data_IF_633107169038
#
_entry.id   IF_633107169038
#
_cell.length_a   1.000
_cell.length_b   1.000
_cell.length_c   1.000
_cell.angle_alpha   90.00
_cell.angle_beta   90.00
_cell.angle_gamma   90.00
#
_symmetry.space_group_name_H-M   'P 1'
#
loop_
_entity.id
_entity.type
_entity.pdbx_description
1 polymer ?
#
# COMPACT_ATOMS: atom_id res chain seq x y z
N UNK A 1 -5.75 -6.91 -6.94
CA UNK A 1 -7.10 -7.33 -6.30
C UNK A 1 -7.93 -6.94 -7.55
N UNK A 2 -8.84 -7.60 -7.36
CA UNK A 2 -10.46 -7.25 -7.87
C UNK A 2 -10.66 -5.59 -7.61
N UNK A 3 -10.93 -5.16 -9.20
CA UNK A 3 -11.19 -3.69 -9.34
C UNK A 3 -11.91 -3.38 -8.52
N UNK A 4 -13.13 -4.05 -8.82
CA UNK A 4 -14.34 -3.92 -7.86
C UNK A 4 -14.40 -3.49 -6.35
N UNK A 5 -13.44 -4.66 -5.64
CA UNK A 5 -12.82 -4.64 -4.55
C UNK A 5 -12.44 -3.40 -3.90
N UNK A 6 -11.20 -2.98 -4.95
CA UNK A 6 -10.71 -1.38 -4.47
C UNK A 6 -11.70 -0.44 -4.64
N UNK A 7 -12.18 -0.40 -5.10
CA UNK A 7 -13.47 0.93 -5.20
C UNK A 7 -13.89 0.86 -3.49
N UNK A 8 -14.71 -0.45 -3.80
CA UNK A 8 -15.31 -0.25 -2.13
C UNK A 8 -14.43 -0.17 -0.97
N UNK A 9 -13.60 -0.49 -0.80
CA UNK A 9 -12.29 -0.24 -0.08
C UNK A 9 -12.02 1.46 -0.04
N UNK A 10 -11.90 2.24 -1.37
CA UNK A 10 -11.36 3.43 -1.78
C UNK A 10 -12.64 3.62 -0.76
N UNK A 11 -13.73 4.06 -1.21
CA UNK A 11 -14.98 4.38 -0.83
C UNK A 11 -15.27 4.73 0.91
N UNK A 12 -15.02 3.11 1.13
CA UNK A 12 -15.20 3.24 2.82
C UNK A 12 -13.57 3.90 3.57
N UNK A 13 -12.54 3.97 3.02
CA UNK A 13 -11.79 4.47 3.34
C UNK A 13 -11.84 6.50 3.64
N UNK A 14 -12.67 7.02 2.11
CA UNK A 14 -12.82 7.91 2.44
C UNK A 14 -13.69 8.58 3.70
N UNK A 15 -14.80 7.79 3.73
CA UNK A 15 -15.72 7.88 4.66
C UNK A 15 -15.64 7.90 6.33
N UNK A 16 -14.48 7.22 6.05
CA UNK A 16 -13.13 7.23 7.31
C UNK A 16 -12.92 8.11 7.73
N UNK A 17 -12.08 8.91 6.62
CA UNK A 17 -11.71 9.87 6.27
C UNK A 17 -11.87 11.13 6.82
N UNK A 18 -13.18 11.30 6.13
CA UNK A 18 -14.33 12.58 6.48
C UNK A 18 -14.94 12.40 7.90
N UNK A 19 -14.61 11.37 8.39
CA UNK A 19 -15.15 11.28 9.98
C UNK A 19 -14.22 11.47 10.67
N UNK A 20 -12.72 11.64 10.58
CA UNK A 20 -11.41 11.32 11.16
C UNK A 20 -10.92 12.69 10.96
N UNK A 21 -10.78 13.94 10.35
CA UNK A 21 -10.15 14.58 9.59
C UNK A 21 -9.06 14.95 10.50
N UNK A 22 -7.95 14.53 9.78
CA UNK A 22 -6.27 14.55 9.87
C UNK A 22 -6.03 13.28 10.85
N UNK A 23 -6.52 12.12 10.62
CA UNK A 23 -5.97 11.05 12.06
C UNK A 23 -5.93 9.78 11.13
N UNK A 24 -4.87 9.64 9.96
CA UNK A 24 -4.94 8.44 9.01
C UNK A 24 -5.22 7.07 9.75
N UNK A 25 -3.52 7.37 10.61
CA UNK A 25 -4.08 5.91 11.34
C UNK A 25 -5.33 5.18 12.18
N UNK A 26 -6.29 6.35 12.41
CA UNK A 26 -7.65 5.79 13.09
C UNK A 26 -8.05 5.59 12.20
N UNK A 27 -8.48 6.71 11.07
CA UNK A 27 -9.31 5.96 9.95
C UNK A 27 -9.22 4.27 9.26
N UNK A 28 -7.58 4.08 9.08
CA UNK A 28 -7.33 2.96 8.75
C UNK A 28 -7.90 1.75 9.82
N UNK A 29 -7.39 2.15 11.04
CA UNK A 29 -7.44 1.24 12.57
C UNK A 29 -9.29 1.27 12.27
N UNK A 30 -10.32 2.30 11.91
CA UNK A 30 -11.77 2.15 12.29
C UNK A 30 -11.97 1.11 10.69
N UNK A 31 -11.18 1.39 9.83
CA UNK A 31 -11.89 1.03 8.42
C UNK A 31 -11.21 -0.67 8.99
N UNK A 32 -10.29 -1.16 8.92
CA UNK A 32 -9.97 -2.69 9.48
C UNK A 32 -10.98 -3.75 10.48
N UNK A 33 -11.37 -2.42 11.22
CA UNK A 33 -12.49 -3.20 12.40
C UNK A 33 -13.48 -3.70 11.70
N UNK A 34 -13.74 -2.46 10.43
CA UNK A 34 -15.47 -2.83 9.96
C UNK A 34 -15.14 -3.66 8.49
N UNK A 35 -14.36 -3.64 8.12
CA UNK A 35 -13.50 -5.10 7.19
C UNK A 35 -13.20 -6.07 7.44
N UNK A 36 -12.72 -6.61 8.59
CA UNK A 36 -12.96 -8.12 9.72
C UNK A 36 -14.44 -8.67 9.78
N UNK A 37 -15.05 -7.55 10.17
CA UNK A 37 -16.79 -7.63 10.77
C UNK A 37 -17.69 -8.02 9.05
N UNK A 38 -17.51 -7.91 7.98
CA UNK A 38 -17.78 -7.52 7.03
C UNK A 38 -17.83 -8.97 6.22
N UNK A 39 -18.98 -9.83 6.08
CA UNK A 39 -19.02 -11.20 5.89
C UNK A 39 -18.20 -11.06 4.31
N UNK A 40 -18.33 -10.48 3.27
CA UNK A 40 -17.99 -10.38 2.15
C UNK A 40 -15.98 -10.15 1.94
N UNK A 41 -16.01 -9.08 2.42
CA UNK A 41 -14.94 -8.14 2.72
C UNK A 41 -13.47 -8.95 3.19
N UNK A 42 -14.06 -9.61 4.17
CA UNK A 42 -13.31 -10.71 5.39
C UNK A 42 -12.62 -11.42 4.26
N UNK A 43 -13.32 -11.95 2.95
CA UNK A 43 -12.72 -13.23 2.38
C UNK A 43 -11.71 -12.50 1.70
N UNK A 44 -11.36 -11.61 1.25
CA UNK A 44 -10.62 -11.03 0.12
C UNK A 44 -9.35 -11.49 0.67
N UNK A 45 -8.19 -11.79 -0.30
CA UNK A 45 -7.05 -11.76 0.05
C UNK A 45 -6.10 -10.58 -0.59
N UNK A 46 -6.87 -9.37 -0.58
CA UNK A 46 -5.90 -8.29 -0.79
C UNK A 46 -5.63 -7.39 0.41
N UNK A 47 -4.64 -7.15 -0.12
CA UNK A 47 -3.86 -6.26 1.06
C UNK A 47 -4.22 -4.68 0.30
N UNK A 48 -4.39 -3.34 1.55
CA UNK A 48 -4.47 -2.01 1.62
C UNK A 48 -3.19 -1.62 1.23
N UNK A 49 -3.00 -0.70 0.83
CA UNK A 49 -1.46 0.31 1.45
C UNK A 49 -2.21 1.79 1.34
N UNK A 50 -1.72 2.29 2.39
CA UNK A 50 -2.06 3.84 2.14
C UNK A 50 -1.35 4.58 3.07
N UNK A 51 -1.06 6.19 2.80
CA UNK A 51 -0.01 6.71 3.29
C UNK A 51 -0.54 8.56 3.44
N UNK A 52 0.52 8.99 3.69
CA UNK A 52 0.11 10.17 3.80
C UNK A 52 1.81 10.88 3.84
N UNK A 53 2.28 11.75 4.63
CA UNK A 53 3.53 12.69 3.99
C UNK A 53 4.38 12.26 5.78
N UNK A 54 3.65 11.69 6.46
CA UNK A 54 4.06 11.60 7.71
C UNK A 54 4.11 9.68 7.65
N UNK A 55 3.22 8.89 7.44
CA UNK A 55 2.79 7.75 8.07
C UNK A 55 2.52 6.71 6.94
N UNK A 56 2.68 5.62 6.70
CA UNK A 56 2.68 4.63 5.84
C UNK A 56 2.34 3.13 6.71
N UNK A 57 1.09 2.69 5.66
CA UNK A 57 0.14 1.82 6.40
C UNK A 57 -0.47 0.55 5.56
N UNK A 58 -0.25 -0.91 6.15
CA UNK A 58 -0.38 -2.13 5.20
C UNK A 58 -2.26 -2.15 6.01
N UNK A 59 -3.28 -2.31 5.64
CA UNK A 59 -4.62 -3.15 6.13
C UNK A 59 -4.83 -4.47 5.42
N UNK A 60 -5.42 -5.43 6.02
CA UNK A 60 -5.76 -6.63 5.76
C UNK A 60 -7.54 -6.96 5.99
N UNK A 61 -7.81 -7.96 5.40
CA UNK A 61 -9.11 -8.63 5.50
C UNK A 61 -9.58 -9.00 6.84
N UNK A 62 -8.33 -9.55 7.78
CA UNK A 62 -8.50 -10.17 8.79
C UNK A 62 -8.28 -9.20 10.24
N UNK A 63 -8.01 -8.22 9.44
CA UNK A 63 -8.30 -6.39 10.66
C UNK A 63 -6.66 -5.98 11.17
N UNK A 64 -5.97 -6.68 10.44
CA UNK A 64 -4.71 -5.88 10.59
C UNK A 64 -4.03 -4.54 10.32
N UNK A 65 -3.98 -3.93 11.22
CA UNK A 65 -2.81 -2.37 10.53
C UNK A 65 -1.68 -2.54 11.07
N UNK A 66 -0.64 -2.36 9.81
CA UNK A 66 0.31 -2.70 9.89
C UNK A 66 1.87 -1.31 9.59
N UNK A 67 2.05 -0.78 10.29
CA UNK A 67 3.13 0.26 9.90
C UNK A 67 4.85 -0.26 9.89
N UNK A 68 5.55 -0.02 8.10
CA UNK A 68 6.45 -0.80 8.07
C UNK A 68 7.82 0.14 8.97
N UNK A 69 8.63 -0.01 9.85
CA UNK A 69 9.55 0.68 10.24
C UNK A 69 10.39 1.58 9.35
N UNK A 70 10.78 1.11 8.21
CA UNK A 70 11.46 1.54 7.19
C UNK A 70 10.38 2.53 6.05
N UNK A 71 9.20 2.96 6.54
CA UNK A 71 8.49 3.69 5.53
C UNK A 71 7.92 2.53 4.29
N UNK A 72 8.73 1.93 4.19
CA UNK A 72 8.22 1.63 2.29
C UNK A 72 7.53 0.31 2.58
N UNK A 73 6.79 0.01 1.72
CA UNK A 73 5.17 -1.14 1.13
C UNK A 73 5.72 -1.34 -0.19
N UNK A 74 5.52 -2.53 0.08
CA UNK A 74 5.69 -3.31 -1.18
C UNK A 74 4.32 -4.10 -1.37
N UNK A 75 3.60 -4.44 -2.00
CA UNK A 75 2.13 -5.41 -2.42
C UNK A 75 2.09 -6.21 -3.65
N UNK A 76 1.09 -6.83 -3.65
CA UNK A 76 1.18 -7.40 -4.82
C UNK A 76 1.86 -8.65 -5.56
N UNK A 77 1.80 -8.95 -6.66
CA UNK A 77 2.61 -10.41 -6.99
C UNK A 77 4.65 -9.54 -7.45
N UNK A 78 4.82 -8.22 -7.70
CA UNK A 78 5.83 -8.23 -7.42
C UNK A 78 6.50 -7.27 -6.21
N UNK A 79 5.17 -7.25 -5.30
CA UNK A 79 5.52 -6.68 -4.08
C UNK A 79 7.11 -6.53 -3.54
N UNK A 80 6.94 -7.87 -3.36
CA UNK A 80 8.70 -8.70 -2.37
C UNK A 80 9.65 -7.86 -3.39
N UNK A 81 9.89 -8.34 -4.39
CA UNK A 81 11.44 -8.11 -5.32
C UNK A 81 11.38 -6.63 -5.44
N UNK A 82 10.24 -5.61 -5.50
CA UNK A 82 10.07 -4.51 -5.22
C UNK A 82 10.90 -3.62 -4.21
N UNK A 83 10.15 -4.26 -3.05
CA UNK A 83 10.41 -4.36 -1.91
C UNK A 83 12.37 -4.16 -1.29
N UNK A 84 12.31 -5.52 -1.82
CA UNK A 84 14.10 -5.51 -1.26
C UNK A 84 14.68 -4.81 -2.42
N UNK A 85 14.36 -4.24 -3.52
CA UNK A 85 15.03 -3.46 -4.53
C UNK A 85 14.84 -2.06 -3.78
N UNK A 86 13.84 -1.61 -3.39
CA UNK A 86 13.61 -0.19 -2.48
C UNK A 86 14.83 -0.28 -1.04
N UNK A 87 14.57 -1.20 -0.30
CA UNK A 87 15.08 -1.38 0.61
C UNK A 87 16.87 -1.32 0.32
N UNK A 88 16.95 -1.75 -0.40
CA UNK A 88 18.58 -1.87 -0.71
C UNK A 88 19.16 -0.36 -1.68
N UNK A 89 18.06 0.80 -1.88
CA UNK A 89 18.10 1.92 -2.98
C UNK A 89 18.32 3.07 -1.59
N UNK A 90 17.56 3.07 -0.77
CA UNK A 90 16.82 3.70 0.67
C UNK A 90 18.44 4.98 0.94
N UNK A 91 18.95 4.21 1.39
CA UNK A 91 20.51 4.70 2.02
C UNK A 91 21.50 5.13 0.84
N UNK A 92 20.95 4.92 -0.17
CA UNK A 92 22.12 5.67 -1.53
C UNK A 92 21.46 6.68 -1.32
N UNK A 93 22.57 7.59 -1.41
CA UNK A 93 22.28 9.32 -1.12
C UNK A 93 22.64 9.85 -2.84
N UNK A 94 21.55 10.93 -2.73
CA UNK A 94 21.23 11.36 -4.08
C UNK A 94 19.66 10.81 -4.84
N UNK A 95 19.50 9.51 -4.06
CA UNK A 95 18.28 9.00 -4.41
C UNK A 95 17.24 9.90 -4.30
N UNK A 96 16.02 10.66 -4.69
CA UNK A 96 14.75 10.99 -4.12
C UNK A 96 13.92 9.63 -4.25
N UNK A 97 12.67 10.33 -3.15
CA UNK A 97 11.89 8.67 -3.21
C UNK A 97 11.20 8.29 -4.34
N UNK A 98 11.08 9.46 -5.55
CA UNK A 98 10.54 8.80 -7.16
C UNK A 98 11.45 8.05 -7.53
N UNK A 99 12.69 8.34 -7.21
CA UNK A 99 13.79 7.56 -8.28
C UNK A 99 14.02 5.70 -7.62
N UNK A 100 13.51 6.23 -6.09
CA UNK A 100 13.67 4.89 -5.59
C UNK A 100 12.45 4.18 -6.01
N UNK A 101 11.64 4.24 -6.11
CA UNK A 101 10.09 3.85 -6.30
C UNK A 101 10.02 3.23 -7.79
N UNK A 102 10.65 4.16 -9.09
CA UNK A 102 10.81 3.74 -10.46
C UNK A 102 11.70 2.98 -10.71
N UNK A 103 13.03 3.01 -9.61
CA UNK A 103 13.98 1.81 -10.01
C UNK A 103 13.54 0.39 -9.43
N UNK A 104 13.29 0.45 -7.83
CA UNK A 104 12.82 -0.51 -7.29
C UNK A 104 11.37 -1.31 -7.92
N UNK A 105 10.19 -0.20 -8.87
CA UNK A 105 9.48 -1.04 -9.87
C UNK A 105 9.78 -1.67 -11.18
N UNK A 106 11.37 -1.15 -11.70
CA UNK A 106 11.79 -1.53 -13.02
C UNK A 106 12.45 -3.00 -12.42
N UNK A 107 12.83 -2.87 -11.39
CA UNK A 107 14.15 -4.37 -10.84
C UNK A 107 12.26 -5.38 -10.60
N UNK A 108 11.72 -4.88 -9.82
CA UNK A 108 10.47 -6.20 -9.90
C UNK A 108 9.73 -6.13 -11.20
N UNK A 109 9.32 -5.68 -12.46
CA UNK A 109 9.15 -5.86 -13.78
C UNK A 109 10.38 -7.06 -14.11
N UNK A 110 11.60 -6.45 -14.80
CA UNK A 110 12.62 -7.41 -15.11
C UNK A 110 12.63 -8.87 -14.39
N UNK A 111 11.81 -9.11 -12.82
CA UNK A 111 12.06 -10.50 -12.24
C UNK A 111 11.00 -11.63 -12.55
N UNK A 112 9.59 -10.10 -11.89
CA UNK A 112 8.23 -11.22 -12.17
C UNK A 112 7.49 -11.28 -13.00
N UNK A 113 7.40 -12.67 -13.26
CA UNK A 113 6.06 -12.32 -14.73
C UNK A 113 5.35 -11.80 -14.45
N UNK A 114 4.55 -11.42 -13.80
CA UNK A 114 3.27 -10.69 -12.73
C UNK A 114 3.50 -9.10 -13.44
N UNK A 115 4.57 -8.62 -13.35
CA UNK A 115 4.87 -7.37 -12.97
C UNK A 115 5.52 -6.80 -14.57
N UNK A 116 4.83 -5.59 -15.47
CA UNK A 116 5.74 -4.87 -16.43
C UNK A 116 6.27 -3.52 -16.12
N UNK A 117 7.07 -3.18 -17.55
CA UNK A 117 7.72 -1.69 -17.54
C UNK A 117 6.43 -0.30 -17.55
N UNK A 118 5.60 -0.84 -17.43
CA UNK A 118 4.34 0.14 -17.69
C UNK A 118 3.68 1.01 -16.45
N UNK A 119 4.97 1.63 -15.54
CA UNK A 119 4.67 2.12 -14.21
C UNK A 119 4.46 3.98 -14.05
N UNK A 120 3.30 3.45 -13.50
CA UNK A 120 2.28 4.92 -13.20
C UNK A 120 3.34 5.33 -11.75
N UNK A 121 3.40 6.40 -11.62
CA UNK A 121 3.62 6.85 -10.17
C UNK A 121 3.15 7.94 -10.07
N UNK A 122 2.31 7.68 -8.67
CA UNK A 122 1.94 9.18 -7.60
C UNK A 122 2.67 9.66 -6.95
N UNK A 123 2.40 11.32 -6.61
CA UNK A 123 3.60 12.18 -5.14
C UNK A 123 2.79 12.70 -4.49
N UNK A 124 3.16 12.83 -3.80
CA UNK A 124 2.24 13.85 -2.35
C UNK A 124 3.11 15.26 -2.14
#
# INVERSE_FOLDING_TARGET
GATADAFTLFERLEAKLEAHPGQLTRACVELAKDWRTDKYLRRLEALLAVCDKDTALILSGTGDVVEPEDGIIGIGSGGNYALSAARALIDIEGLSAEDIARRAMKIAADICVYTNHNIVLEAL
#
